data_IF_206795421619
#
_entry.id   IF_206795421619
#
_cell.length_a   1.000
_cell.length_b   1.000
_cell.length_c   1.000
_cell.angle_alpha   90.00
_cell.angle_beta   90.00
_cell.angle_gamma   90.00
#
_symmetry.space_group_name_H-M   'P 1'
#
loop_
_entity.id
_entity.type
_entity.pdbx_description
1 polymer ?
#
# COMPACT_ATOMS: atom_id res chain seq x y z
N UNK A 1 15.57 -26.36 67.76
CA UNK A 1 16.91 -26.43 67.47
C UNK A 1 16.92 -26.43 65.31
N UNK A 2 17.65 -25.44 65.08
CA UNK A 2 18.30 -25.18 63.86
C UNK A 2 16.88 -24.81 63.36
N UNK A 3 16.75 -23.40 62.79
CA UNK A 3 16.60 -22.50 62.20
C UNK A 3 16.35 -22.44 60.73
N UNK A 4 15.34 -23.09 59.84
CA UNK A 4 16.23 -22.49 58.03
C UNK A 4 14.61 -21.99 57.33
N UNK A 5 13.90 -21.04 58.23
CA UNK A 5 13.72 -20.41 56.96
C UNK A 5 14.17 -19.13 56.13
N UNK A 6 14.67 -19.46 54.83
CA UNK A 6 14.93 -18.36 53.99
C UNK A 6 13.65 -17.94 53.20
N UNK A 7 13.44 -16.69 53.45
CA UNK A 7 12.54 -16.43 52.74
C UNK A 7 12.28 -16.66 51.25
N UNK A 8 11.77 -16.47 50.19
CA UNK A 8 12.00 -16.70 48.53
C UNK A 8 11.25 -14.93 48.25
N UNK A 9 11.74 -14.15 49.11
CA UNK A 9 11.19 -12.97 48.63
C UNK A 9 12.43 -11.76 47.79
N UNK A 10 13.78 -12.47 48.17
CA UNK A 10 14.65 -11.74 47.74
C UNK A 10 15.44 -11.77 46.01
N UNK A 11 14.70 -12.69 45.82
CA UNK A 11 15.46 -12.95 44.60
C UNK A 11 14.59 -12.22 42.90
N UNK A 12 13.73 -11.02 43.30
CA UNK A 12 13.08 -10.20 42.00
C UNK A 12 13.80 -9.01 42.05
N UNK A 13 14.41 -8.36 42.90
CA UNK A 13 15.30 -6.90 42.23
C UNK A 13 16.53 -7.06 42.24
N UNK A 14 16.84 -8.10 41.40
CA UNK A 14 18.05 -7.79 40.04
C UNK A 14 18.38 -8.16 38.77
N UNK A 15 17.25 -7.78 38.31
CA UNK A 15 17.36 -7.18 36.65
C UNK A 15 17.58 -5.73 36.52
N UNK A 16 18.26 -5.45 36.48
CA UNK A 16 18.70 -4.10 36.08
C UNK A 16 18.37 -3.35 34.98
N UNK A 17 17.95 -3.05 34.43
CA UNK A 17 17.84 -1.94 33.41
C UNK A 17 19.55 -1.82 32.91
N UNK A 18 19.84 -2.52 31.78
CA UNK A 18 20.55 -2.46 30.75
C UNK A 18 19.40 -1.78 29.52
N UNK A 19 19.34 -0.73 29.47
CA UNK A 19 19.19 -0.16 27.93
C UNK A 19 20.50 -0.24 27.25
N UNK A 20 20.61 -1.24 26.88
CA UNK A 20 21.46 -1.59 25.58
C UNK A 20 20.58 -0.74 24.45
N UNK A 21 20.90 -0.24 23.75
CA UNK A 21 20.20 -0.03 21.94
C UNK A 21 20.36 -1.12 21.45
N UNK A 22 18.93 -1.95 21.13
CA UNK A 22 19.11 -2.78 20.10
C UNK A 22 20.04 -2.53 19.16
N UNK A 23 21.54 -3.11 19.14
CA UNK A 23 22.29 -3.37 18.17
C UNK A 23 21.76 -4.10 17.07
N UNK A 24 21.04 -3.29 15.58
CA UNK A 24 21.41 -4.21 14.74
C UNK A 24 21.75 -4.58 14.27
N UNK A 25 21.93 -5.84 14.49
CA UNK A 25 23.06 -6.57 14.13
C UNK A 25 23.38 -6.35 12.56
N UNK A 26 24.66 -5.85 11.83
CA UNK A 26 25.48 -5.49 11.27
C UNK A 26 25.99 -7.34 10.45
N UNK A 27 24.83 -8.13 10.69
CA UNK A 27 25.00 -9.39 9.41
C UNK A 27 24.55 -9.36 8.50
N UNK A 28 25.08 -9.20 7.66
CA UNK A 28 24.52 -9.46 6.33
C UNK A 28 23.46 -9.87 5.79
N UNK A 29 22.16 -9.35 5.60
CA UNK A 29 20.57 -9.50 5.19
C UNK A 29 20.55 -11.35 4.40
N UNK A 30 20.34 -12.11 5.07
CA UNK A 30 20.45 -13.30 4.53
C UNK A 30 19.67 -13.48 3.05
N UNK A 31 20.24 -13.92 1.68
CA UNK A 31 19.65 -13.54 0.86
C UNK A 31 18.73 -12.23 0.39
N UNK A 32 19.34 -10.96 0.06
CA UNK A 32 18.90 -9.77 -0.40
C UNK A 32 18.49 -10.11 -1.78
N UNK A 33 19.18 -10.60 -2.44
CA UNK A 33 18.68 -11.25 -3.88
C UNK A 33 17.63 -11.58 -3.89
N UNK A 34 16.84 -12.72 -3.34
CA UNK A 34 15.64 -12.93 -3.24
C UNK A 34 14.97 -12.21 -2.43
N UNK A 35 14.99 -11.33 -1.48
CA UNK A 35 14.34 -9.72 -1.07
C UNK A 35 14.21 -9.44 -2.42
N UNK A 36 14.94 -8.65 -3.53
CA UNK A 36 15.07 -7.63 -4.20
C UNK A 36 14.14 -8.45 -5.22
N UNK A 37 14.40 -9.74 -5.74
CA UNK A 37 13.40 -10.66 -6.40
C UNK A 37 11.75 -10.33 -6.46
N UNK A 38 11.67 -11.22 -4.75
CA UNK A 38 9.84 -10.82 -4.52
C UNK A 38 9.89 -9.62 -4.45
N UNK A 39 10.06 -8.00 -3.98
CA UNK A 39 9.93 -7.24 -3.99
C UNK A 39 9.74 -6.67 -5.39
N UNK A 40 10.60 -6.86 -6.09
CA UNK A 40 10.68 -6.42 -7.62
C UNK A 40 9.75 -7.21 -8.23
N UNK A 41 9.75 -8.37 -8.27
CA UNK A 41 8.04 -8.78 -9.10
C UNK A 41 6.86 -8.48 -8.56
N UNK A 42 6.33 -8.17 -7.18
CA UNK A 42 5.42 -7.81 -6.37
C UNK A 42 4.93 -6.10 -7.58
N UNK A 43 6.18 -5.43 -7.03
CA UNK A 43 6.05 -3.85 -8.11
C UNK A 43 5.61 -4.07 -9.30
N UNK A 44 6.57 -4.75 -10.44
CA UNK A 44 6.42 -4.94 -11.52
C UNK A 44 5.06 -6.06 -11.83
N UNK A 45 4.26 -7.02 -11.08
CA UNK A 45 2.87 -7.30 -11.12
C UNK A 45 1.89 -6.12 -11.13
N UNK A 46 1.91 -5.46 -9.75
CA UNK A 46 0.83 -4.50 -9.70
C UNK A 46 0.92 -3.04 -10.45
N UNK A 47 2.22 -2.62 -11.16
CA UNK A 47 2.40 -2.49 -12.67
C UNK A 47 1.73 -2.85 -13.85
N UNK A 48 1.71 -4.17 -13.88
CA UNK A 48 0.74 -5.06 -15.56
C UNK A 48 -0.49 -5.17 -14.43
N UNK A 49 -1.36 -4.73 -13.44
CA UNK A 49 -2.61 -5.07 -13.01
C UNK A 49 -3.53 -4.12 -14.06
N UNK A 50 -3.25 -2.79 -14.51
CA UNK A 50 -3.58 -2.56 -15.53
C UNK A 50 -4.41 -3.03 -16.66
N UNK A 51 -3.80 -3.85 -17.00
CA UNK A 51 -4.31 -5.04 -18.56
C UNK A 51 -5.26 -5.90 -17.78
N UNK A 52 -5.66 -6.26 -16.71
CA UNK A 52 -6.46 -7.50 -15.64
C UNK A 52 -7.36 -6.46 -15.70
N UNK A 53 -7.38 -5.27 -14.82
CA UNK A 53 -9.13 -4.22 -14.46
C UNK A 53 -9.13 -4.04 -15.86
N UNK A 54 -8.74 -3.71 -16.81
CA UNK A 54 -9.19 -3.36 -18.02
C UNK A 54 -10.45 -4.39 -18.66
N UNK A 55 -10.06 -5.61 -18.54
CA UNK A 55 -10.48 -6.85 -19.13
C UNK A 55 -12.02 -6.75 -18.20
N UNK A 56 -12.35 -6.14 -16.94
CA UNK A 56 -13.47 -5.87 -16.40
C UNK A 56 -14.30 -4.24 -16.28
N UNK A 57 -13.54 -3.80 -17.51
CA UNK A 57 -13.96 -2.30 -17.81
C UNK A 57 -15.49 -2.32 -18.00
N UNK A 58 -16.35 -3.07 -18.04
CA UNK A 58 -17.57 -3.07 -18.06
C UNK A 58 -18.70 -3.08 -16.53
N UNK A 59 -17.62 -3.28 -15.90
CA UNK A 59 -18.04 -3.23 -14.71
C UNK A 59 -18.14 -1.96 -13.50
N UNK A 60 -18.90 -1.31 -13.21
CA UNK A 60 -18.53 0.58 -12.87
C UNK A 60 -17.82 0.34 -11.85
N UNK A 61 -16.19 1.23 -11.24
CA UNK A 61 -15.32 1.06 -10.96
C UNK A 61 -15.30 1.06 -9.42
N UNK A 62 -16.58 0.83 -8.64
CA UNK A 62 -16.92 1.29 -7.18
C UNK A 62 -17.33 -0.29 -6.84
N UNK A 63 -18.22 -1.00 -8.02
CA UNK A 63 -18.47 -2.50 -7.62
C UNK A 63 -17.32 -3.41 -7.84
N UNK A 64 -16.79 -3.40 -9.17
CA UNK A 64 -15.44 -3.73 -9.49
C UNK A 64 -14.30 -3.98 -8.01
N UNK A 65 -14.38 -2.40 -7.09
CA UNK A 65 -13.47 -2.32 -6.42
C UNK A 65 -14.34 -3.01 -5.22
N UNK A 66 -16.13 -3.28 -4.39
CA UNK A 66 -16.30 -4.66 -4.02
C UNK A 66 -16.20 -5.94 -3.98
N UNK A 67 -16.17 -5.91 -5.45
CA UNK A 67 -15.71 -7.34 -5.55
C UNK A 67 -14.89 -7.51 -5.10
N UNK A 68 -13.49 -6.93 -5.79
CA UNK A 68 -12.17 -7.25 -5.22
C UNK A 68 -11.77 -7.45 -3.44
N UNK A 69 -12.56 -6.53 -3.09
CA UNK A 69 -12.58 -7.09 -1.54
C UNK A 69 -12.74 -8.14 -1.06
N UNK A 70 -14.43 -8.35 -1.49
CA UNK A 70 -15.25 -9.78 -1.26
C UNK A 70 -14.62 -11.06 -1.72
N UNK A 71 -13.55 -10.76 -2.96
CA UNK A 71 -12.75 -12.10 -3.33
C UNK A 71 -11.09 -12.20 -2.61
N UNK A 72 -11.17 -11.25 -1.99
CA UNK A 72 -9.81 -10.87 -1.54
C UNK A 72 -10.32 -11.35 0.33
N UNK A 73 -10.85 -10.99 0.93
CA UNK A 73 -11.49 -10.81 2.37
C UNK A 73 -11.47 -13.06 2.33
N UNK A 74 -12.46 -13.66 1.20
CA UNK A 74 -12.16 -14.87 1.10
C UNK A 74 -11.13 -15.70 1.07
N UNK A 75 -10.19 -15.07 0.14
CA UNK A 75 -8.97 -15.49 -0.02
C UNK A 75 -7.88 -15.66 0.62
N UNK A 76 -7.83 -14.48 1.59
CA UNK A 76 -7.01 -14.60 2.90
C UNK A 76 -7.64 -15.04 4.40
N UNK A 77 -9.24 -15.56 4.00
CA UNK A 77 -9.61 -16.46 5.08
C UNK A 77 -8.80 -18.02 5.24
N UNK A 78 -9.43 -18.00 4.00
CA UNK A 78 -8.63 -19.49 3.51
C UNK A 78 -7.32 -19.91 3.97
N UNK A 79 -6.32 -18.77 3.39
CA UNK A 79 -5.01 -18.89 3.98
C UNK A 79 -4.47 -18.91 5.32
N UNK A 80 -5.66 -17.54 6.39
CA UNK A 80 -5.39 -17.74 7.07
C UNK A 80 -5.57 -18.89 8.31
N UNK A 81 -7.37 -19.63 8.01
CA UNK A 81 -7.43 -21.36 8.66
C UNK A 81 -6.21 -21.92 8.25
N UNK A 82 -5.81 -21.84 6.99
CA UNK A 82 -4.58 -22.85 5.97
C UNK A 82 -3.26 -22.88 7.48
N UNK A 83 -3.11 -21.81 7.80
CA UNK A 83 -1.95 -21.57 8.18
C UNK A 83 -1.74 -21.72 9.74
N UNK A 84 -3.32 -21.23 10.41
CA UNK A 84 -3.21 -21.54 11.59
C UNK A 84 -3.99 -20.55 12.00
N UNK A 85 -3.48 -19.43 11.57
CA UNK A 85 -3.73 -17.95 12.06
C UNK A 85 -4.90 -16.97 12.66
N UNK A 86 -5.83 -18.12 12.87
CA UNK A 86 -7.49 -17.14 13.38
C UNK A 86 -7.22 -17.11 14.52
N UNK A 87 -6.13 -17.37 15.87
CA UNK A 87 -6.02 -17.00 16.89
C UNK A 87 -5.89 -15.77 17.11
N UNK A 88 -4.58 -15.62 16.25
CA UNK A 88 -3.75 -14.39 16.43
C UNK A 88 -4.56 -13.36 15.61
N UNK A 89 -5.53 -13.76 14.19
CA UNK A 89 -6.59 -12.47 14.31
C UNK A 89 -7.94 -12.07 14.77
N UNK A 90 -7.90 -13.11 15.59
CA UNK A 90 -9.28 -12.96 16.73
C UNK A 90 -8.09 -11.88 18.14
N UNK A 91 -7.21 -12.39 18.77
CA UNK A 91 -6.25 -11.35 19.10
C UNK A 91 -6.34 -9.44 18.36
N UNK A 92 -6.23 -9.97 17.36
CA UNK A 92 -6.00 -8.45 17.15
C UNK A 92 -7.45 -7.38 16.59
N UNK A 93 -8.60 -8.27 16.43
CA UNK A 93 -9.95 -7.63 16.34
C UNK A 93 -10.38 -7.36 17.91
N UNK A 94 -10.32 -8.41 18.66
CA UNK A 94 -10.53 -7.76 19.90
C UNK A 94 -9.92 -6.82 20.66
N UNK A 95 -8.93 -6.05 20.35
CA UNK A 95 -8.01 -4.98 20.59
C UNK A 95 -8.61 -3.59 20.08
N UNK A 96 -9.29 -2.96 20.82
CA UNK A 96 -10.08 -1.93 20.04
C UNK A 96 -9.29 -1.06 19.38
N UNK A 97 -8.50 -0.56 20.18
CA UNK A 97 -7.56 0.71 19.37
C UNK A 97 -6.82 0.27 18.32
N UNK A 98 -6.11 -1.12 17.83
CA UNK A 98 -5.64 -1.70 16.59
C UNK A 98 -6.90 -1.77 15.63
N UNK A 99 -8.24 -2.24 16.27
CA UNK A 99 -9.11 -2.23 15.13
C UNK A 99 -9.56 -0.98 14.54
N UNK A 100 -9.47 -0.33 15.54
CA UNK A 100 -10.39 1.34 14.91
C UNK A 100 -9.36 1.89 13.97
N UNK A 101 -7.71 1.38 14.22
CA UNK A 101 -6.95 1.98 13.50
C UNK A 101 -7.09 1.15 11.90
N UNK A 102 -7.50 -0.35 11.99
CA UNK A 102 -7.22 -1.03 10.91
C UNK A 102 -8.52 -0.31 10.43
N UNK A 103 -9.80 -0.20 10.96
CA UNK A 103 -11.14 0.44 10.41
C UNK A 103 -10.66 1.45 9.42
N UNK A 104 -10.06 2.35 9.92
CA UNK A 104 -9.69 3.85 9.05
C UNK A 104 -8.36 3.63 7.90
N UNK A 105 -7.60 2.42 8.08
CA UNK A 105 -7.07 2.14 7.12
C UNK A 105 -7.89 1.09 6.16
N UNK A 106 -8.86 0.38 6.55
CA UNK A 106 -9.60 -0.09 5.42
C UNK A 106 -9.95 0.93 4.54
N UNK A 107 -10.14 1.92 5.06
CA UNK A 107 -11.40 2.99 4.28
C UNK A 107 -10.32 3.54 3.27
N UNK A 108 -8.77 3.93 4.02
CA UNK A 108 -8.00 5.02 2.97
C UNK A 108 -7.74 4.09 1.96
N UNK A 109 -7.23 2.68 2.42
CA UNK A 109 -6.92 1.80 1.06
C UNK A 109 -8.47 1.27 -0.41
N UNK A 110 -9.51 1.15 0.31
CA UNK A 110 -10.53 1.21 -0.63
C UNK A 110 -10.63 2.65 -1.43
N UNK A 111 -10.56 3.34 -0.86
CA UNK A 111 -10.51 5.01 -1.69
C UNK A 111 -9.11 4.81 -2.42
N UNK A 112 -8.13 4.91 -2.20
CA UNK A 112 -7.34 4.46 -3.32
C UNK A 112 -7.54 3.81 -4.07
N UNK A 113 -7.70 2.58 -3.79
CA UNK A 113 -7.99 1.26 -4.53
C UNK A 113 -9.30 1.78 -5.81
N UNK A 114 -10.12 2.01 -5.49
CA UNK A 114 -11.59 3.05 -6.23
C UNK A 114 -11.04 3.94 -7.00
N UNK A 115 -10.23 4.65 -6.56
CA UNK A 115 -9.85 5.83 -7.47
C UNK A 115 -8.81 5.40 -8.58
N UNK A 116 -7.92 4.15 -8.18
CA UNK A 116 -7.52 3.68 -8.59
C UNK A 116 -7.86 2.66 -10.00
N UNK A 117 -9.08 2.51 -10.31
CA UNK A 117 -9.98 1.35 -10.90
C UNK A 117 -10.80 2.31 -11.62
N UNK A 118 -11.02 3.40 -10.90
CA UNK A 118 -11.66 4.50 -12.11
C UNK A 118 -10.88 5.07 -12.77
N UNK A 119 -9.56 5.40 -13.02
CA UNK A 119 -8.79 6.06 -13.33
C UNK A 119 -8.12 4.57 -15.23
N UNK A 120 -8.39 3.45 -14.40
CA UNK A 120 -8.49 2.75 -15.68
C UNK A 120 -9.55 2.82 -16.37
N UNK A 121 -10.89 2.84 -15.80
CA UNK A 121 -12.03 2.89 -16.20
C UNK A 121 -12.63 4.17 -17.40
N UNK A 122 -11.76 5.25 -16.73
CA UNK A 122 -11.84 6.56 -17.13
C UNK A 122 -10.74 7.00 -18.70
N UNK A 123 -9.43 6.14 -18.79
CA UNK A 123 -8.03 6.41 -19.49
C UNK A 123 -7.59 7.43 -18.98
N UNK A 124 -7.42 7.29 -17.47
CA UNK A 124 -6.72 8.35 -16.86
C UNK A 124 -5.39 8.16 -16.15
N UNK A 125 -4.75 6.96 -16.15
CA UNK A 125 -3.95 6.29 -15.83
C UNK A 125 -2.43 6.94 -15.88
N UNK A 126 -2.07 7.95 -16.60
CA UNK A 126 -1.11 8.38 -16.31
C UNK A 126 -1.32 9.82 -15.56
N UNK A 127 -2.31 10.57 -15.17
CA UNK A 127 -2.46 11.13 -14.02
C UNK A 127 -2.66 10.10 -12.74
N UNK A 128 -2.62 8.94 -12.88
CA UNK A 128 -2.65 7.66 -11.60
C UNK A 128 -1.13 7.40 -11.11
N UNK A 129 -0.42 7.58 -12.18
CA UNK A 129 1.30 7.13 -12.32
C UNK A 129 2.04 8.79 -11.63
N UNK A 130 1.62 10.16 -11.86
CA UNK A 130 1.70 10.85 -11.48
C UNK A 130 1.56 10.67 -10.06
N UNK A 131 0.28 10.49 -9.50
CA UNK A 131 0.13 10.26 -7.88
C UNK A 131 0.95 9.24 -7.13
N UNK A 132 1.46 7.89 -7.62
CA UNK A 132 2.09 6.96 -7.07
C UNK A 132 3.68 7.76 -7.24
N UNK A 133 3.78 8.45 -8.21
CA UNK A 133 5.37 9.38 -8.04
C UNK A 133 5.40 10.05 -7.32
N UNK A 134 4.87 10.80 -6.72
CA UNK A 134 4.55 11.82 -5.55
C UNK A 134 4.66 11.11 -4.33
N UNK A 135 4.09 9.90 -3.96
CA UNK A 135 3.83 9.44 -2.69
C UNK A 135 4.69 9.21 -1.99
N UNK A 136 6.46 8.91 -2.28
CA UNK A 136 7.30 9.44 -1.58
C UNK A 136 7.08 10.33 -0.75
N UNK A 137 7.27 11.57 -1.58
CA UNK A 137 7.47 13.05 -1.07
C UNK A 137 6.09 13.37 -0.55
N UNK A 138 5.18 12.89 -0.06
CA UNK A 138 3.85 12.87 0.58
C UNK A 138 4.54 12.25 1.81
N UNK A 139 4.56 10.95 1.99
CA UNK A 139 5.67 10.10 2.90
C UNK A 139 6.47 10.82 4.07
N UNK A 140 7.17 11.61 3.12
CA UNK A 140 8.41 12.42 3.51
C UNK A 140 7.43 13.75 4.67
N UNK A 141 7.00 14.00 4.03
CA UNK A 141 5.97 15.19 4.43
C UNK A 141 5.28 15.15 5.63
N UNK A 142 4.60 13.79 5.42
CA UNK A 142 3.95 13.22 6.89
C UNK A 142 4.53 12.69 8.02
N UNK A 143 6.13 12.56 7.36
CA UNK A 143 7.22 11.92 8.54
C UNK A 143 7.28 13.12 9.53
N UNK A 144 7.70 14.42 8.77
CA UNK A 144 8.02 15.41 9.21
C UNK A 144 6.79 16.05 9.89
N UNK A 145 5.43 16.01 9.51
CA UNK A 145 4.57 16.82 10.41
C UNK A 145 4.01 16.23 11.46
N UNK A 146 4.08 14.81 11.10
CA UNK A 146 3.03 13.68 12.14
C UNK A 146 4.00 12.84 13.26
N UNK A 147 5.53 12.85 12.80
CA UNK A 147 6.67 12.23 13.78
C UNK A 147 7.38 13.26 13.74
N UNK A 148 7.29 14.30 13.80
CA UNK A 148 8.31 15.38 13.87
C UNK A 148 9.64 15.13 13.66
N UNK A 149 9.72 14.64 11.83
CA UNK A 149 11.33 14.20 11.99
C UNK A 149 11.82 15.81 11.05
N UNK A 150 13.16 15.65 11.53
CA UNK A 150 13.69 17.21 10.84
C UNK A 150 13.46 17.05 8.95
N UNK A 151 13.56 18.23 8.81
CA UNK A 151 13.04 18.58 7.75
C UNK A 151 14.66 19.19 6.63
N UNK A 152 15.02 18.30 5.91
CA UNK A 152 16.28 19.10 5.71
C UNK A 152 15.85 20.10 4.95
N UNK A 153 16.66 20.99 3.76
CA UNK A 153 16.39 22.20 3.18
C UNK A 153 15.91 21.28 1.88
N UNK A 154 16.70 20.57 1.27
CA UNK A 154 16.46 18.95 0.48
C UNK A 154 15.44 18.48 0.42
N UNK A 155 14.68 17.85 1.17
CA UNK A 155 13.49 17.34 1.48
C UNK A 155 12.67 18.19 1.50
N UNK A 156 13.05 19.66 2.26
CA UNK A 156 11.62 20.49 1.62
C UNK A 156 11.87 21.40 0.52
N UNK A 157 12.74 20.88 -0.50
CA UNK A 157 12.62 21.49 -1.95
C UNK A 157 11.90 20.35 -2.57
N UNK A 158 11.77 18.81 -2.43
CA UNK A 158 11.75 18.36 -2.87
C UNK A 158 9.87 18.39 -2.80
N UNK A 159 9.31 18.65 -1.79
CA UNK A 159 8.00 18.48 -0.99
C UNK A 159 7.64 19.74 -1.95
N UNK A 160 8.25 20.96 -1.87
CA UNK A 160 7.67 21.68 -2.76
C UNK A 160 7.56 21.81 -4.70
N UNK A 161 8.74 20.80 -4.83
CA UNK A 161 8.94 20.92 -6.76
C UNK A 161 7.53 19.87 -6.55
N UNK A 162 7.32 18.55 -5.69
CA UNK A 162 5.56 17.82 -6.16
C UNK A 162 4.56 18.84 -5.59
N UNK A 163 4.87 20.10 -5.29
CA UNK A 163 3.33 20.84 -5.08
C UNK A 163 3.63 21.56 -6.61
N UNK A 164 4.69 21.94 -6.85
CA UNK A 164 4.85 22.57 -8.27
C UNK A 164 4.13 21.80 -9.63
N UNK A 165 4.63 20.58 -9.35
CA UNK A 165 4.23 19.50 -10.35
C UNK A 165 2.40 19.46 -10.80
N UNK A 166 1.82 18.95 -9.42
CA UNK A 166 0.43 19.15 -9.28
C UNK A 166 -0.31 20.51 -10.03
N UNK A 167 0.79 21.60 -9.36
CA UNK A 167 0.05 23.02 -9.95
C UNK A 167 0.13 23.21 -11.51
N UNK A 168 1.23 22.54 -12.04
CA UNK A 168 1.00 22.82 -13.73
C UNK A 168 -0.05 21.73 -14.31
N UNK A 169 -0.20 20.79 -13.44
CA UNK A 169 -1.41 19.75 -13.80
C UNK A 169 -1.89 20.97 -14.14
N UNK A 170 -3.15 21.37 -13.10
CA UNK A 170 -4.09 22.27 -12.78
C UNK A 170 -4.03 23.36 -13.93
N UNK A 171 -3.10 23.88 -14.27
CA UNK A 171 -3.17 24.82 -15.18
C UNK A 171 -3.37 24.38 -16.32
N UNK A 172 -2.70 23.20 -16.66
CA UNK A 172 -3.15 22.58 -17.82
C UNK A 172 -4.88 22.07 -17.97
N UNK A 173 -5.02 21.47 -17.30
CA UNK A 173 -6.38 20.99 -17.09
C UNK A 173 -7.41 21.70 -17.06
N UNK A 174 -7.47 23.40 -16.72
CA UNK A 174 -8.45 24.06 -16.49
C UNK A 174 -9.12 23.99 -14.98
N UNK A 175 -8.59 22.77 -14.26
CA UNK A 175 -9.61 22.99 -13.13
C UNK A 175 -8.03 21.79 -11.88
N UNK A 176 -8.46 21.79 -10.52
CA UNK A 176 -7.32 21.37 -9.98
C UNK A 176 -7.66 19.61 -9.95
N UNK A 177 -6.35 18.81 -10.62
CA UNK A 177 -5.88 17.61 -10.65
C UNK A 177 -6.54 16.55 -9.48
N UNK A 178 -7.45 16.34 -9.03
CA UNK A 178 -7.62 16.04 -7.54
C UNK A 178 -7.07 14.18 -7.87
N UNK A 179 -6.76 13.73 -8.94
CA UNK A 179 -6.95 11.97 -8.86
C UNK A 179 -5.06 11.49 -8.05
N UNK A 180 -4.10 12.71 -8.77
CA UNK A 180 -2.87 12.25 -8.35
C UNK A 180 -2.86 12.82 -6.90
N UNK A 181 -2.83 13.89 -5.93
CA UNK A 181 -2.90 13.74 -4.50
C UNK A 181 -4.37 13.12 -4.08
N UNK A 182 -5.15 13.12 -4.43
CA UNK A 182 -5.74 11.38 -3.79
C UNK A 182 -5.34 10.27 -3.40
N UNK A 183 -5.05 10.24 -4.82
CA UNK A 183 -4.05 8.49 -4.72
C UNK A 183 -2.50 8.70 -3.68
N UNK A 184 -1.86 9.85 -3.62
CA UNK A 184 -1.05 10.30 -3.26
C UNK A 184 -1.22 10.34 -1.64
N UNK A 185 -2.17 11.17 -1.38
CA UNK A 185 -2.51 11.05 0.16
C UNK A 185 -3.42 9.79 1.08
N UNK A 186 -4.11 9.17 0.41
CA UNK A 186 -4.90 8.13 0.83
C UNK A 186 -3.61 6.63 1.10
N UNK A 187 -2.87 6.75 0.04
CA UNK A 187 -1.65 5.62 0.40
C UNK A 187 -0.90 6.06 1.27
N UNK A 188 -0.27 7.56 1.35
CA UNK A 188 0.53 8.39 2.35
C UNK A 188 -0.45 7.74 4.02
N UNK A 189 -1.10 8.51 4.13
CA UNK A 189 -1.90 8.44 5.28
C UNK A 189 -2.14 7.14 5.64
N UNK A 190 -2.53 5.86 4.76
CA UNK A 190 -2.35 4.48 4.78
C UNK A 190 -1.21 3.62 5.17
N UNK A 191 -0.21 3.91 4.43
CA UNK A 191 1.15 4.04 5.23
C UNK A 191 1.85 4.06 6.63
N UNK A 192 0.89 5.53 6.80
CA UNK A 192 1.67 5.97 8.09
C UNK A 192 1.11 5.32 8.98
N UNK A 193 -0.65 5.11 9.34
CA UNK A 193 -1.53 4.47 10.12
C UNK A 193 -0.83 2.95 10.18
N UNK A 194 -0.37 2.24 9.16
CA UNK A 194 0.11 0.79 9.26
C UNK A 194 1.16 0.90 10.15
N UNK A 195 2.03 2.11 9.87
CA UNK A 195 3.39 1.81 10.50
C UNK A 195 3.14 1.77 11.59
N UNK A 196 2.28 2.71 12.44
CA UNK A 196 1.85 3.01 13.59
C UNK A 196 1.30 1.10 14.21
N UNK A 197 0.45 0.44 13.20
CA UNK A 197 -0.13 -0.57 13.94
C UNK A 197 0.77 -1.77 14.38
N UNK A 198 0.85 -2.51 15.13
CA UNK A 198 1.82 -3.66 15.24
C UNK A 198 1.53 -5.00 14.81
N UNK A 199 0.97 -5.04 13.50
CA UNK A 199 0.30 -5.87 13.06
C UNK A 199 1.44 -7.03 11.50
N UNK A 200 1.29 -7.45 11.18
CA UNK A 200 1.91 -8.35 9.95
C UNK A 200 1.40 -7.89 8.80
N UNK A 201 1.62 -7.83 8.05
CA UNK A 201 0.82 -7.30 6.87
C UNK A 201 -0.37 -8.35 5.84
N UNK A 202 -0.04 -9.44 6.41
CA UNK A 202 -0.87 -10.38 5.71
C UNK A 202 -2.19 -10.14 6.60
N UNK A 203 -1.85 -10.38 7.70
CA UNK A 203 -3.03 -10.72 9.24
C UNK A 203 -3.85 -8.72 8.78
N UNK A 204 -3.23 -7.83 8.70
CA UNK A 204 -2.93 -6.42 9.08
C UNK A 204 -4.59 -6.53 7.76
N UNK A 205 -3.94 -7.34 6.27
CA UNK A 205 -5.16 -7.27 5.12
C UNK A 205 -6.29 -7.67 5.55
N UNK A 206 -5.98 -8.81 6.11
CA UNK A 206 -6.78 -9.75 6.29
C UNK A 206 -8.22 -9.14 7.52
N UNK A 207 -7.62 -8.40 8.54
CA UNK A 207 -8.60 -7.53 8.92
C UNK A 207 -9.32 -6.57 8.27
N UNK A 208 -8.46 -6.04 8.25
CA UNK A 208 -8.80 -4.62 7.03
C UNK A 208 -10.52 -5.27 5.76
N UNK A 209 -9.75 -6.16 5.32
CA UNK A 209 -11.23 -7.02 4.24
C UNK A 209 -12.17 -7.57 5.25
N UNK A 210 -12.15 -8.13 6.58
CA UNK A 210 -12.87 -8.68 7.16
C UNK A 210 -13.76 -7.54 7.61
N UNK A 211 -13.60 -6.22 7.95
CA UNK A 211 -14.23 -5.20 8.38
C UNK A 211 -14.96 -4.97 7.32
N UNK A 212 -15.01 -4.63 6.50
CA UNK A 212 -15.39 -4.51 4.91
C UNK A 212 -16.24 -5.18 4.36
N UNK A 213 -16.11 -6.59 5.00
CA UNK A 213 -16.78 -8.17 4.51
C UNK A 213 -18.30 -7.60 5.00
N UNK A 214 -19.24 -7.54 5.77
CA UNK A 214 -20.47 -7.25 5.72
C UNK A 214 -21.24 -6.31 5.04
N UNK A 215 -20.55 -5.28 4.62
CA UNK A 215 -20.86 -4.17 3.50
C UNK A 215 -20.79 -4.63 2.00
N UNK A 216 -19.64 -5.18 1.77
CA UNK A 216 -19.38 -5.72 0.39
C UNK A 216 -20.18 -6.86 0.54
N UNK A 217 -20.40 -8.07 1.05
CA UNK A 217 -21.02 -8.84 0.98
C UNK A 217 -22.93 -8.19 0.67
N UNK A 218 -22.67 -7.85 1.27
CA UNK A 218 -24.39 -6.87 1.48
C UNK A 218 -24.64 -6.32 0.30
N UNK A 219 -23.75 -5.81 -0.24
CA UNK A 219 -23.77 -4.87 -1.69
C UNK A 219 -24.07 -5.70 -2.86
N UNK A 220 -23.39 -7.00 -2.65
CA UNK A 220 -22.86 -8.26 -3.72
C UNK A 220 -24.26 -8.79 -3.75
N UNK A 221 -24.44 -9.20 -2.56
CA UNK A 221 -25.66 -9.87 -2.23
C UNK A 221 -27.22 -8.77 -3.32
N UNK A 222 -27.37 -7.57 -2.49
CA UNK A 222 -28.43 -6.71 -3.05
C UNK A 222 -28.24 -6.45 -4.62
N UNK A 223 -26.97 -6.19 -5.13
CA UNK A 223 -27.23 -6.15 -6.81
C UNK A 223 -27.49 -7.76 -7.37
N UNK A 224 -27.37 -8.84 -6.69
CA UNK A 224 -27.85 -9.63 -7.65
C UNK A 224 -29.08 -10.19 -7.47
N UNK A 225 -29.61 -10.10 -6.37
CA UNK A 225 -30.96 -9.71 -5.90
C UNK A 225 -32.00 -8.88 -6.86
N UNK A 226 -31.21 -7.82 -7.16
CA UNK A 226 -31.75 -6.68 -8.22
C UNK A 226 -32.13 -6.94 -9.13
N UNK A 227 -31.16 -8.00 -9.74
CA UNK A 227 -30.52 -8.07 -11.40
C UNK A 227 -29.86 -6.84 -11.64
N UNK A 228 -29.38 -5.74 -10.85
CA UNK A 228 -28.09 -4.82 -11.24
C UNK A 228 -26.74 -4.94 -11.26
N UNK A 229 -26.74 -6.17 -10.83
CA UNK A 229 -25.26 -6.24 -10.38
C UNK A 229 -24.17 -6.99 -11.76
N UNK A 230 -23.25 -6.91 -11.77
CA UNK A 230 -22.02 -7.32 -12.58
C UNK A 230 -22.04 -9.20 -12.22
N UNK A 231 -22.70 -9.75 -11.32
CA UNK A 231 -21.78 -11.08 -10.23
C UNK A 231 -23.51 -11.14 -9.55
N UNK A 232 -23.68 -12.85 -9.83
CA UNK A 232 -23.50 -14.11 -11.09
C UNK A 232 -23.82 -13.48 -12.43
N UNK A 233 -23.35 -13.34 -13.69
CA UNK A 233 -23.22 -13.12 -15.03
C UNK A 233 -23.84 -14.32 -15.64
N UNK A 234 -24.23 -14.21 -16.80
CA UNK A 234 -23.90 -15.44 -18.08
C UNK A 234 -22.66 -15.85 -18.50
N UNK A 235 -21.84 -14.71 -18.36
CA UNK A 235 -20.21 -14.85 -18.81
C UNK A 235 -19.99 -15.56 -17.67
N UNK A 236 -19.17 -16.38 -17.50
CA UNK A 236 -18.41 -17.32 -16.66
C UNK A 236 -17.36 -17.14 -16.58
N UNK A 237 -16.57 -16.36 -17.72
CA UNK A 237 -15.65 -15.48 -17.69
C UNK A 237 -15.25 -14.46 -16.95
N UNK A 238 -16.28 -13.65 -16.97
CA UNK A 238 -16.37 -12.47 -16.23
C UNK A 238 -16.13 -13.10 -14.79
N UNK A 239 -17.23 -13.51 -14.37
CA UNK A 239 -17.32 -14.21 -13.12
C UNK A 239 -15.92 -14.51 -12.47
N UNK A 240 -14.76 -15.44 -13.24
CA UNK A 240 -14.13 -15.71 -13.01
C UNK A 240 -13.07 -14.99 -12.75
N UNK A 241 -12.93 -14.13 -13.76
CA UNK A 241 -12.51 -12.76 -13.16
C UNK A 241 -12.16 -12.08 -12.42
N UNK A 242 -13.86 -11.43 -11.55
CA UNK A 242 -14.21 -11.11 -10.72
C UNK A 242 -13.96 -11.71 -9.07
N UNK A 243 -14.12 -13.02 -8.96
CA UNK A 243 -13.17 -13.73 -8.13
C UNK A 243 -11.72 -13.92 -7.99
N UNK A 244 -10.77 -14.35 -9.02
CA UNK A 244 -9.60 -14.27 -9.14
C UNK A 244 -9.12 -12.84 -8.99
N UNK A 245 -10.02 -11.86 -8.58
CA UNK A 245 -8.81 -10.18 -8.42
C UNK A 245 -8.77 -10.06 -7.15
N UNK A 246 -9.32 -11.51 -5.97
CA UNK A 246 -8.97 -11.55 -4.63
C UNK A 246 -7.47 -11.77 -4.37
N UNK A 247 -6.98 -13.31 -4.73
CA UNK A 247 -5.76 -13.65 -4.98
C UNK A 247 -5.08 -13.30 -5.89
N UNK A 248 -5.09 -12.04 -6.75
CA UNK A 248 -4.15 -10.84 -7.30
C UNK A 248 -3.67 -10.16 -6.82
N UNK A 249 -4.93 -9.80 -5.73
CA UNK A 249 -4.45 -8.08 -5.09
C UNK A 249 -4.15 -8.80 -3.63
N UNK A 250 -4.10 -10.24 -2.99
CA UNK A 250 -3.21 -10.88 -2.06
C UNK A 250 -2.17 -11.01 -2.10
N UNK A 251 -1.75 -11.84 -3.68
CA UNK A 251 -0.61 -12.45 -3.62
C UNK A 251 0.58 -11.79 -3.84
N UNK A 252 0.64 -10.56 -4.64
CA UNK A 252 1.47 -9.74 -4.88
C UNK A 252 1.64 -8.98 -3.07
N UNK A 253 1.13 -8.70 -2.20
CA UNK A 253 1.28 -8.18 -0.94
C UNK A 253 1.87 -9.05 0.34
N UNK A 254 1.76 -10.32 -0.11
CA UNK A 254 2.37 -11.42 0.61
C UNK A 254 4.08 -11.39 -0.19
N UNK A 255 3.70 -11.10 -1.44
CA UNK A 255 5.82 -11.57 -1.91
C UNK A 255 6.16 -10.21 -1.40
N UNK A 256 5.55 -8.95 -1.75
CA UNK A 256 6.36 -7.28 -1.00
C UNK A 256 7.01 -7.82 0.38
N UNK A 257 5.52 -8.10 1.24
CA UNK A 257 6.02 -8.36 2.47
C UNK A 257 7.31 -9.29 2.79
N UNK A 258 7.44 -10.53 2.02
CA UNK A 258 8.64 -11.55 2.34
C UNK A 258 9.91 -10.45 1.68
N UNK A 259 9.58 -10.02 1.02
CA UNK A 259 10.39 -9.33 0.54
C UNK A 259 11.13 -8.18 1.12
N UNK A 260 10.35 -7.23 1.38
CA UNK A 260 10.84 -6.15 2.31
C UNK A 260 11.63 -6.63 3.96
N UNK A 261 11.36 -7.67 3.78
CA UNK A 261 11.82 -8.31 5.55
C UNK A 261 13.29 -8.93 4.86
N UNK A 262 13.93 -9.03 3.66
CA UNK A 262 15.43 -9.70 3.17
C UNK A 262 15.89 -8.59 2.90
N UNK A 263 15.39 -7.43 2.70
CA UNK A 263 16.47 -6.20 2.00
C UNK A 263 16.99 -4.67 2.72
N UNK A 264 17.19 -3.86 2.20
CA UNK A 264 17.50 -2.49 2.80
C UNK A 264 16.45 -1.58 2.32
N UNK A 265 15.67 -0.83 3.83
CA UNK A 265 14.77 -0.25 3.44
C UNK A 265 15.12 0.95 1.84
N UNK A 266 16.13 0.77 1.76
CA UNK A 266 16.63 1.89 0.58
C UNK A 266 16.33 1.11 -0.69
N UNK A 267 17.21 -0.12 -0.88
CA UNK A 267 16.43 -0.73 -1.77
C UNK A 267 15.18 -1.02 -2.18
N UNK A 268 14.60 -1.16 -1.06
CA UNK A 268 12.72 -1.00 -1.37
C UNK A 268 12.15 0.19 -1.70
N UNK A 269 12.56 1.64 -1.10
CA UNK A 269 12.37 2.98 -1.69
C UNK A 269 12.36 2.69 -3.15
N UNK A 270 13.31 2.21 -3.78
CA UNK A 270 14.06 2.74 -5.39
C UNK A 270 12.92 1.23 -5.79
N UNK A 271 12.98 0.19 -5.90
CA UNK A 271 12.12 -0.52 -6.39
C UNK A 271 10.07 0.28 -6.48
N UNK A 272 9.83 0.72 -5.33
CA UNK A 272 8.13 1.30 -5.98
C UNK A 272 7.86 2.10 -6.86
N UNK A 273 8.99 2.63 -7.88
CA UNK A 273 9.08 3.26 -8.83
C UNK A 273 8.72 2.54 -10.04
N UNK A 274 9.06 0.72 -9.45
CA UNK A 274 8.77 0.22 -11.43
C UNK A 274 7.31 0.15 -11.47
N UNK A 275 6.08 0.44 -10.60
CA UNK A 275 4.86 -0.01 -10.71
C UNK A 275 4.72 1.25 -11.16
N UNK A 276 4.72 1.96 -10.89
CA UNK A 276 4.59 3.25 -11.25
C UNK A 276 5.16 3.90 -13.33
N UNK A 277 6.28 3.34 -13.26
CA UNK A 277 6.88 3.33 -14.57
C UNK A 277 6.05 2.26 -15.59
N UNK A 278 5.61 1.16 -15.18
CA UNK A 278 5.26 -0.02 -15.88
C UNK A 278 3.79 0.89 -16.08
N UNK A 279 3.41 1.20 -15.45
CA UNK A 279 2.12 1.64 -14.85
C UNK A 279 1.66 3.16 -16.23
N UNK A 280 2.97 4.26 -16.40
CA UNK A 280 2.85 4.84 -17.25
C UNK A 280 2.95 4.35 -18.69
N UNK A 281 3.87 3.42 -19.10
CA UNK A 281 4.15 2.73 -20.07
C UNK A 281 2.89 2.17 -20.69
N UNK A 282 2.08 1.62 -19.85
CA UNK A 282 0.85 1.06 -20.37
C UNK A 282 -0.44 1.91 -20.41
N UNK A 283 -0.16 2.65 -20.07
CA UNK A 283 -0.95 3.56 -20.31
C UNK A 283 -0.57 4.50 -21.33
N UNK A 284 0.66 4.96 -21.80
CA UNK A 284 0.61 5.79 -23.18
C UNK A 284 0.66 4.53 -24.59
N UNK A 285 1.40 3.64 -24.10
CA UNK A 285 2.06 2.82 -25.59
C UNK A 285 0.78 1.33 -25.64
N UNK A 286 0.35 1.02 -24.41
CA UNK A 286 -0.44 0.32 -24.36
C UNK A 286 -1.77 0.29 -24.44
N UNK A 287 -2.50 1.51 -24.12
CA UNK A 287 -3.71 2.26 -23.92
C UNK A 287 -4.03 3.37 -24.45
N UNK A 288 -3.13 3.74 -25.48
CA UNK A 288 -3.02 4.93 -26.11
C UNK A 288 -3.66 5.87 -25.37
N UNK A 289 -3.08 6.13 -24.20
CA UNK A 289 -3.41 7.38 -23.52
C UNK A 289 -2.63 8.59 -23.87
N UNK A 290 -3.18 9.96 -23.96
CA UNK A 290 -2.31 10.87 -24.59
C UNK A 290 -1.45 11.95 -23.36
N UNK A 291 -0.20 11.38 -23.85
CA UNK A 291 1.02 12.22 -22.51
C UNK A 291 1.68 13.76 -23.24
N UNK A 292 0.92 14.49 -22.30
CA UNK A 292 1.30 15.28 -23.30
C UNK A 292 2.79 16.31 -23.02
N UNK A 293 2.96 17.40 -23.43
CA UNK A 293 4.50 17.78 -23.24
C UNK A 293 4.30 18.44 -21.55
N UNK A 294 3.16 18.98 -21.23
CA UNK A 294 3.06 19.57 -19.65
C UNK A 294 3.19 17.89 -18.31
N UNK A 295 2.52 17.18 -19.50
CA UNK A 295 2.72 15.70 -18.23
C UNK A 295 4.20 15.81 -18.34
N UNK A 296 4.95 15.66 -19.40
CA UNK A 296 6.96 15.43 -19.60
C UNK A 296 7.66 16.10 -18.59
N UNK A 297 7.03 17.67 -18.86
CA UNK A 297 7.42 18.97 -17.46
C UNK A 297 6.67 18.66 -16.07
N UNK A 298 5.95 18.03 -15.52
CA UNK A 298 5.48 17.44 -14.64
C UNK A 298 5.51 16.04 -13.89
N UNK A 299 6.26 15.09 -14.44
CA UNK A 299 6.88 13.96 -14.43
C UNK A 299 8.33 14.27 -13.91
N UNK A 300 9.04 15.13 -14.80
CA UNK A 300 10.60 15.50 -15.01
C UNK A 300 10.72 15.91 -13.75
N UNK A 301 9.78 16.97 -13.01
CA UNK A 301 10.09 17.25 -11.94
C UNK A 301 9.95 16.84 -10.52
N UNK A 302 9.25 16.14 -10.74
CA UNK A 302 8.84 15.07 -9.63
C UNK A 302 9.73 13.78 -10.13
N UNK A 303 10.58 13.31 -10.70
CA UNK A 303 11.80 12.99 -10.94
C UNK A 303 13.25 13.52 -10.61
N UNK A 304 13.22 15.29 -10.52
CA UNK A 304 14.19 15.99 -10.06
C UNK A 304 14.12 15.67 -8.70
N UNK A 305 12.98 16.05 -8.40
CA UNK A 305 12.73 16.25 -6.97
C UNK A 305 12.91 14.37 -5.73
N UNK A 306 12.88 13.49 -6.94
CA UNK A 306 13.09 12.03 -6.15
C UNK A 306 14.76 11.71 -6.37
N UNK A 307 15.18 12.68 -7.02
CA UNK A 307 16.71 12.70 -7.22
C UNK A 307 17.24 12.87 -6.07
N UNK A 308 16.88 14.50 -5.85
CA UNK A 308 17.77 15.28 -4.98
C UNK A 308 17.35 14.67 -3.53
N UNK A 309 16.04 13.72 -3.29
CA UNK A 309 15.89 12.56 -1.80
C UNK A 309 17.09 11.85 -2.08
N UNK A 310 17.21 11.12 -3.01
CA UNK A 310 17.94 9.92 -3.23
C UNK A 310 19.37 10.08 -3.06
N UNK A 311 20.05 11.48 -3.32
CA UNK A 311 21.23 11.81 -3.28
C UNK A 311 21.55 12.19 -1.89
N UNK A 312 20.67 13.25 -0.73
CA UNK A 312 20.70 13.37 0.05
C UNK A 312 21.36 12.23 1.24
N UNK A 313 20.58 11.12 0.69
CA UNK A 313 20.27 9.87 1.42
C UNK A 313 21.86 9.11 1.50
N UNK A 314 22.27 9.43 0.36
CA UNK A 314 23.80 9.04 0.30
C UNK A 314 25.20 10.10 1.41
N UNK A 315 24.62 11.61 0.99
CA UNK A 315 25.47 12.22 1.65
C UNK A 315 25.65 11.83 3.22
N UNK A 316 24.41 11.74 3.42
CA UNK A 316 24.01 11.47 5.13
C UNK A 316 25.30 9.80 5.54
N UNK A 317 25.48 9.06 4.91
CA UNK A 317 25.97 7.69 5.09
C UNK A 317 27.23 8.09 4.59
N UNK A 318 27.87 8.99 3.93
CA UNK A 318 29.36 8.73 3.88
C UNK A 318 29.64 10.00 5.30
#
# INVERSE_FOLDING_TARGET
>A
MTDSDITLEDSAIAAGDSGAPMEIAQGGVPDESAGIALAGFAYAFWGIMPLYWRRLSSVGPFELTVHRILWCAIFVAIVALGRGRLPHIMAIIRTPRVLATLALTSVLITCNWTIYIYCIATHQLVEASLGYYINPLISIALGVFLFGEHMSRLRLAAVVLAGISVAIKAVELGHFPWIAPALALSFGFYGYFRKLTPVDSLDGLTVETWILLPVTLGLVVFWGLSGTGAFPSPDLTKDGLLMFGGPLTALPLAMFAAGARRMRLSTLGFLQYLSPSITLLLATFGFGEKFTRMDGVAFGIVWLALVIVALEGRFKRA
#
